data_IF_404388939748
#
_entry.id   IF_404388939748
#
_cell.length_a   1.000
_cell.length_b   1.000
_cell.length_c   1.000
_cell.angle_alpha   90.00
_cell.angle_beta   90.00
_cell.angle_gamma   90.00
#
_symmetry.space_group_name_H-M   'P 1'
#
loop_
_entity.id
_entity.type
_entity.pdbx_description
1 polymer ?
#
# COMPACT_ATOMS: atom_id res chain seq x y z
N UNK A 1 28.75 -16.50 10.08
CA UNK A 1 29.58 -15.03 9.10
C UNK A 1 28.74 -15.37 7.67
N UNK A 2 28.83 -16.56 7.24
CA UNK A 2 28.39 -17.06 5.84
C UNK A 2 27.42 -16.75 5.68
N UNK A 3 26.29 -16.96 6.19
CA UNK A 3 25.06 -17.84 6.10
C UNK A 3 24.42 -15.90 6.47
N UNK A 4 24.98 -15.16 7.56
CA UNK A 4 24.67 -13.79 7.36
C UNK A 4 24.85 -13.02 6.45
N UNK A 5 25.81 -13.25 5.79
CA UNK A 5 25.93 -12.38 4.47
C UNK A 5 25.35 -13.15 3.20
N UNK A 6 25.02 -14.67 3.30
CA UNK A 6 24.43 -14.56 2.08
C UNK A 6 22.53 -14.13 2.33
N UNK A 7 22.31 -14.60 3.54
CA UNK A 7 21.10 -13.63 4.15
C UNK A 7 20.79 -12.02 3.30
N UNK A 8 21.65 -11.30 3.95
CA UNK A 8 21.74 -9.62 3.34
C UNK A 8 21.80 -10.03 1.97
N UNK A 9 22.47 -10.77 0.92
CA UNK A 9 22.58 -10.24 -0.44
C UNK A 9 21.41 -10.86 -0.95
N UNK A 10 20.53 -11.67 -0.24
CA UNK A 10 19.00 -11.38 -0.72
C UNK A 10 18.40 -10.88 -0.50
N UNK A 11 18.11 -10.23 1.00
CA UNK A 11 17.38 -9.04 0.90
C UNK A 11 17.88 -7.67 0.13
N UNK A 12 19.33 -7.64 0.15
CA UNK A 12 19.34 -6.22 -0.43
C UNK A 12 19.06 -6.90 -2.06
N UNK A 13 19.41 -8.12 -2.87
CA UNK A 13 19.04 -8.19 -4.43
C UNK A 13 17.38 -7.90 -3.94
N UNK A 14 17.06 -8.40 -3.44
CA UNK A 14 15.16 -8.34 -3.85
C UNK A 14 14.90 -7.14 -3.57
N UNK A 15 15.51 -5.64 -2.79
CA UNK A 15 15.10 -4.01 -2.59
C UNK A 15 15.83 -3.47 -4.29
N UNK A 16 17.13 -3.90 -4.44
CA UNK A 16 17.68 -3.18 -5.65
C UNK A 16 16.81 -4.13 -6.64
N UNK A 17 16.63 -5.19 -6.84
CA UNK A 17 15.96 -5.69 -8.42
C UNK A 17 14.46 -4.99 -8.31
N UNK A 18 14.00 -4.99 -7.62
CA UNK A 18 12.61 -3.81 -7.27
C UNK A 18 12.91 -2.42 -7.31
N UNK A 19 13.70 -1.63 -7.05
CA UNK A 19 14.32 -0.21 -7.40
C UNK A 19 14.71 -0.06 -8.91
N UNK A 20 15.36 -1.08 -9.52
CA UNK A 20 15.40 -1.17 -11.23
C UNK A 20 14.72 -1.78 -11.93
N UNK A 21 13.58 -2.32 -11.50
CA UNK A 21 12.75 -2.96 -12.49
C UNK A 21 11.51 -1.50 -12.21
N UNK A 22 11.65 -1.03 -11.50
CA UNK A 22 10.54 0.40 -11.20
C UNK A 22 11.46 1.52 -12.14
N UNK A 23 12.63 1.92 -11.59
CA UNK A 23 13.09 3.02 -12.64
C UNK A 23 12.82 2.19 -13.98
N UNK A 24 12.78 1.35 -14.55
CA UNK A 24 12.62 0.88 -15.71
C UNK A 24 11.52 0.58 -16.61
N UNK A 25 10.39 0.59 -15.50
CA UNK A 25 8.79 0.54 -15.99
C UNK A 25 8.14 1.54 -15.91
N UNK A 26 8.39 2.52 -15.07
CA UNK A 26 7.90 3.96 -15.09
C UNK A 26 7.96 4.71 -15.87
N UNK A 27 8.95 5.10 -16.46
CA UNK A 27 8.55 6.01 -17.80
C UNK A 27 7.98 5.31 -19.19
N UNK A 28 7.94 3.97 -18.84
CA UNK A 28 7.17 3.37 -20.30
C UNK A 28 4.98 3.24 -19.38
N UNK A 29 5.18 3.36 -18.06
CA UNK A 29 3.47 3.32 -17.56
C UNK A 29 3.84 4.89 -18.01
N UNK A 30 4.47 5.69 -17.54
CA UNK A 30 4.15 7.32 -17.30
C UNK A 30 3.00 7.67 -19.02
N UNK A 31 4.36 7.26 -20.01
CA UNK A 31 3.75 7.56 -21.26
C UNK A 31 2.72 6.98 -21.53
N UNK A 32 2.15 5.61 -20.78
CA UNK A 32 1.12 4.67 -20.74
C UNK A 32 -0.06 5.85 -20.59
N UNK A 33 -0.03 6.38 -19.32
CA UNK A 33 -1.20 6.95 -18.26
C UNK A 33 -1.60 8.19 -19.39
N UNK A 34 -0.13 9.13 -19.73
CA UNK A 34 -0.38 10.28 -20.25
C UNK A 34 -0.86 9.92 -21.73
N UNK A 35 -0.23 9.23 -22.22
CA UNK A 35 -1.41 8.83 -23.76
C UNK A 35 -2.83 8.57 -23.35
N UNK A 36 -3.06 7.70 -22.59
CA UNK A 36 -4.58 7.69 -22.57
C UNK A 36 -5.36 8.99 -21.64
N UNK A 37 -5.03 9.90 -21.14
CA UNK A 37 -4.97 10.63 -20.17
C UNK A 37 -6.04 10.11 -19.35
N UNK A 38 -5.02 9.72 -18.55
CA UNK A 38 -5.22 8.97 -17.34
C UNK A 38 -5.18 9.39 -15.82
N UNK A 39 -5.94 10.68 -16.09
CA UNK A 39 -5.98 11.35 -14.91
C UNK A 39 -7.21 12.54 -14.66
N UNK A 40 -7.80 12.96 -12.84
CA UNK A 40 -8.89 13.59 -13.34
C UNK A 40 -9.32 14.34 -13.93
N UNK A 41 -10.93 14.53 -14.61
CA UNK A 41 -11.91 15.62 -15.36
C UNK A 41 -11.59 16.97 -14.54
N UNK A 42 -11.96 16.85 -13.62
CA UNK A 42 -12.41 17.60 -12.72
C UNK A 42 -11.85 18.14 -11.46
N UNK A 43 -11.63 19.28 -10.96
CA UNK A 43 -10.82 19.70 -9.76
C UNK A 43 -11.93 19.30 -8.33
N UNK A 44 -10.99 18.62 -7.09
CA UNK A 44 -11.96 18.32 -6.26
C UNK A 44 -12.22 19.68 -5.93
N UNK A 45 -13.56 20.15 -5.21
CA UNK A 45 -13.95 21.38 -5.15
C UNK A 45 -15.09 20.73 -3.11
N UNK A 46 -14.71 19.55 -3.10
CA UNK A 46 -15.22 19.04 -1.65
C UNK A 46 -14.46 18.20 -0.84
N UNK A 47 -14.09 18.41 0.45
CA UNK A 47 -13.37 17.28 1.08
C UNK A 47 -14.48 16.08 1.25
N UNK A 48 -14.04 14.84 1.70
CA UNK A 48 -14.69 13.58 2.14
C UNK A 48 -15.27 13.74 2.96
N UNK A 49 -15.65 14.44 3.91
CA UNK A 49 -16.73 15.11 5.18
C UNK A 49 -17.99 15.98 4.35
N UNK A 50 -17.75 16.59 3.22
CA UNK A 50 -18.85 17.03 2.58
C UNK A 50 -18.76 18.79 2.61
N UNK A 51 -17.38 19.14 3.01
CA UNK A 51 -17.07 20.51 3.57
C UNK A 51 -16.35 21.01 2.35
N UNK A 52 -16.26 22.66 2.19
CA UNK A 52 -15.76 23.01 1.12
C UNK A 52 -14.28 23.16 1.01
N UNK A 53 -13.32 23.04 -0.63
CA UNK A 53 -12.31 23.22 -0.20
C UNK A 53 -11.48 24.36 -0.52
N UNK A 54 -11.86 25.76 -0.24
CA UNK A 54 -11.50 27.02 -0.72
C UNK A 54 -9.33 27.00 -1.04
N UNK A 55 -9.40 26.48 -0.26
CA UNK A 55 -7.44 26.68 -0.01
C UNK A 55 -6.70 25.30 -1.10
N UNK A 56 -7.14 24.15 -1.12
CA UNK A 56 -6.83 23.07 -1.93
C UNK A 56 -7.27 23.55 -3.21
N UNK A 57 -8.21 24.57 -3.61
CA UNK A 57 -9.06 24.70 -5.19
C UNK A 57 -7.86 25.80 -5.66
N UNK A 58 -7.37 26.50 -4.62
CA UNK A 58 -6.37 27.86 -4.47
C UNK A 58 -4.83 27.29 -5.51
N UNK A 59 -4.62 26.52 -4.15
CA UNK A 59 -3.06 26.27 -4.71
C UNK A 59 -2.68 24.90 -5.21
N UNK A 60 -3.93 24.18 -5.20
CA UNK A 60 -3.78 22.33 -6.17
C UNK A 60 -4.66 22.13 -6.96
N UNK A 61 -5.62 22.93 -7.40
CA UNK A 61 -6.52 22.91 -8.29
C UNK A 61 -5.91 22.43 -9.87
N UNK A 62 -5.42 23.00 -10.16
CA UNK A 62 -5.12 23.05 -11.68
C UNK A 62 -3.72 22.03 -11.82
N UNK A 63 -2.88 21.44 -10.67
CA UNK A 63 -2.17 19.90 -10.74
C UNK A 63 -2.93 19.20 -10.68
N UNK A 64 -4.21 18.98 -9.97
CA UNK A 64 -4.94 18.19 -10.10
C UNK A 64 -5.41 17.50 -11.11
N UNK A 65 -5.77 18.07 -11.74
CA UNK A 65 -6.39 17.83 -13.63
C UNK A 65 -5.21 17.69 -14.70
N UNK A 66 -4.21 17.68 -14.40
CA UNK A 66 -3.56 17.36 -15.07
C UNK A 66 -2.57 15.83 -15.02
N UNK A 67 -2.27 15.46 -13.63
CA UNK A 67 -1.35 14.59 -12.86
C UNK A 67 -1.55 13.27 -13.36
N UNK A 68 -1.21 12.51 -14.14
CA UNK A 68 -1.45 10.80 -13.84
C UNK A 68 -1.92 10.44 -12.61
N UNK A 69 -3.27 9.33 -12.48
CA UNK A 69 -3.02 8.61 -11.36
C UNK A 69 -2.41 7.28 -11.73
N UNK A 70 -2.65 6.42 -10.66
CA UNK A 70 -2.19 5.31 -10.98
C UNK A 70 -0.66 4.61 -10.54
N UNK A 71 0.17 5.80 -10.45
CA UNK A 71 1.35 5.56 -10.33
C UNK A 71 1.90 4.71 -9.06
N UNK A 72 1.11 5.11 -8.41
CA UNK A 72 1.38 3.43 -7.36
C UNK A 72 0.97 2.54 -7.57
N UNK A 73 0.75 1.86 -9.23
CA UNK A 73 0.78 0.43 -9.68
C UNK A 73 1.86 -0.14 -9.21
N UNK A 74 3.06 0.30 -9.71
CA UNK A 74 4.76 0.11 -9.09
C UNK A 74 5.11 0.09 -7.89
N UNK A 75 4.32 0.49 -7.03
CA UNK A 75 4.85 0.10 -5.85
C UNK A 75 3.94 -0.94 -5.04
N UNK A 76 2.99 -1.81 -5.90
CA UNK A 76 2.16 -2.50 -5.45
C UNK A 76 2.09 -3.92 -6.46
N UNK A 77 2.72 -3.71 -7.32
CA UNK A 77 2.78 -5.11 -8.61
C UNK A 77 4.56 -5.25 -8.56
N UNK A 78 5.13 -4.64 -8.42
CA UNK A 78 6.96 -4.90 -8.18
C UNK A 78 7.33 -5.93 -6.93
N UNK A 79 6.91 -5.59 -6.18
CA UNK A 79 7.47 -6.34 -4.86
C UNK A 79 6.62 -7.80 -4.42
N UNK A 80 6.03 -8.10 -5.25
CA UNK A 80 5.36 -9.38 -5.26
C UNK A 80 5.69 -10.23 -6.41
N UNK A 81 6.10 -9.71 -7.58
CA UNK A 81 6.50 -10.33 -8.99
C UNK A 81 8.11 -10.31 -8.92
N UNK A 82 9.00 -9.76 -8.27
CA UNK A 82 10.12 -9.93 -7.64
C UNK A 82 10.10 -11.41 -6.63
N UNK A 83 9.25 -11.31 -5.48
CA UNK A 83 9.35 -12.08 -4.22
C UNK A 83 9.08 -13.53 -5.33
N UNK A 84 8.03 -13.70 -6.04
CA UNK A 84 7.85 -14.61 -6.66
C UNK A 84 8.70 -14.91 -7.55
N UNK A 85 9.63 -14.39 -8.50
CA UNK A 85 10.42 -14.78 -9.26
C UNK A 85 11.98 -14.96 -8.57
N UNK A 86 12.01 -14.37 -7.09
CA UNK A 86 13.25 -15.03 -6.18
C UNK A 86 12.71 -16.53 -5.35
N UNK A 87 11.68 -17.20 -5.19
CA UNK A 87 11.32 -17.81 -5.01
C UNK A 87 11.03 -17.94 -3.67
N UNK A 88 10.98 -16.41 -2.97
CA UNK A 88 10.67 -16.03 -1.53
C UNK A 88 9.08 -16.27 -1.20
N UNK A 89 8.10 -16.72 -1.57
CA UNK A 89 6.76 -16.86 -1.53
C UNK A 89 6.58 -18.49 -0.61
N UNK A 90 7.32 -18.75 0.10
CA UNK A 90 7.21 -20.30 0.36
C UNK A 90 6.41 -20.08 2.18
N UNK A 91 6.50 -19.06 2.73
CA UNK A 91 6.07 -18.94 4.52
C UNK A 91 4.74 -18.53 4.19
N UNK A 92 3.75 -18.89 4.83
CA UNK A 92 2.48 -18.03 5.22
C UNK A 92 2.92 -16.80 5.94
N UNK A 93 3.93 -16.77 6.25
CA UNK A 93 4.23 -15.08 7.00
C UNK A 93 4.66 -14.26 6.08
N UNK A 94 4.94 -14.23 4.81
CA UNK A 94 5.44 -13.67 3.64
C UNK A 94 4.15 -13.90 2.72
N UNK A 95 3.19 -15.10 2.31
CA UNK A 95 2.56 -15.01 1.49
C UNK A 95 1.18 -14.18 2.27
N UNK A 96 1.18 -13.88 3.98
CA UNK A 96 -0.36 -13.31 4.04
C UNK A 96 0.08 -11.90 3.70
N UNK A 97 1.34 -10.88 4.41
CA UNK A 97 1.56 -9.20 3.90
C UNK A 97 1.20 -9.33 2.50
N UNK A 98 2.04 -10.09 1.37
CA UNK A 98 2.09 -9.78 0.01
C UNK A 98 0.32 -9.89 -0.65
N UNK A 99 -0.51 -10.76 -0.21
CA UNK A 99 -2.09 -11.20 -0.27
C UNK A 99 -2.96 -9.96 0.31
N UNK A 100 -2.46 -8.94 1.10
CA UNK A 100 -3.22 -7.88 1.77
C UNK A 100 -2.77 -6.83 0.98
N UNK A 101 -1.02 -7.22 0.87
CA UNK A 101 -1.03 -5.40 -0.05
C UNK A 101 -1.70 -5.55 -1.37
N UNK A 102 -2.02 -6.78 -2.32
CA UNK A 102 -2.80 -6.90 -3.35
C UNK A 102 -4.13 -6.95 -3.44
N UNK A 103 -4.90 -7.02 -2.55
CA UNK A 103 -5.77 -7.22 -1.86
C UNK A 103 -6.23 -5.35 -2.03
N UNK A 104 -5.85 -4.97 -0.80
CA UNK A 104 -5.84 -3.64 -0.31
C UNK A 104 -5.67 -2.66 -1.49
N UNK A 105 -4.94 -2.95 -2.40
CA UNK A 105 -4.37 -2.08 -3.38
C UNK A 105 -4.85 -2.02 -4.69
N UNK A 106 -5.44 -3.25 -4.96
CA UNK A 106 -6.82 -3.60 -5.64
C UNK A 106 -7.89 -2.83 -5.91
N UNK A 107 -7.99 -2.93 -4.50
CA UNK A 107 -9.66 -1.94 -4.13
C UNK A 107 -9.39 -0.21 -4.46
N UNK A 108 -8.03 0.05 -4.01
CA UNK A 108 -7.63 1.41 -4.17
C UNK A 108 -7.53 1.74 -5.92
N UNK A 109 -7.02 0.69 -6.55
CA UNK A 109 -6.63 0.64 -8.01
C UNK A 109 -7.89 1.01 -8.45
N UNK A 110 -9.22 0.19 -8.27
CA UNK A 110 -10.41 0.55 -8.58
C UNK A 110 -11.77 1.74 -8.04
N UNK A 111 -11.09 2.45 -6.93
CA UNK A 111 -11.29 3.71 -6.84
C UNK A 111 -10.86 4.79 -7.52
N UNK A 112 -9.38 4.47 -7.86
CA UNK A 112 -8.65 5.58 -8.62
C UNK A 112 -9.02 5.55 -10.38
N UNK A 113 -9.52 4.44 -10.87
CA UNK A 113 -10.36 4.19 -11.65
C UNK A 113 -11.75 4.62 -12.08
N UNK A 114 -12.62 4.31 -11.24
CA UNK A 114 -13.86 5.12 -10.87
C UNK A 114 -13.43 6.37 -10.99
N UNK A 115 -12.68 7.35 -10.06
CA UNK A 115 -12.19 8.91 -10.51
C UNK A 115 -12.20 9.15 -12.08
N UNK A 116 -11.29 8.41 -12.46
CA UNK A 116 -10.46 8.79 -13.69
C UNK A 116 -11.91 8.56 -15.04
N UNK A 117 -12.91 7.47 -15.04
CA UNK A 117 -13.31 7.09 -15.91
C UNK A 117 -15.00 8.09 -15.78
N UNK A 118 -14.93 8.24 -14.58
CA UNK A 118 -16.26 9.11 -14.46
C UNK A 118 -17.26 10.00 -15.20
N UNK A 119 -15.69 10.59 -16.28
CA UNK A 119 -16.62 12.15 -17.49
C UNK A 119 -16.86 10.33 -18.77
N UNK A 120 -16.88 9.23 -18.94
CA UNK A 120 -17.30 8.13 -19.70
C UNK A 120 -18.26 7.60 -19.68
N UNK A 121 -18.47 7.09 -18.49
CA UNK A 121 -19.83 6.30 -17.59
C UNK A 121 -20.34 7.25 -17.01
N UNK A 122 -20.64 8.39 -17.30
CA UNK A 122 -22.04 9.26 -16.39
C UNK A 122 -23.61 8.90 -16.42
N UNK A 123 -23.74 7.92 -17.52
CA UNK A 123 -24.58 7.20 -17.50
C UNK A 123 -24.85 6.30 -16.52
N UNK A 124 -23.76 5.33 -16.06
CA UNK A 124 -24.10 4.34 -14.99
C UNK A 124 -24.96 4.98 -13.81
N UNK A 125 -25.05 5.93 -13.25
CA UNK A 125 -25.19 7.10 -12.06
C UNK A 125 -24.36 7.34 -11.41
N UNK A 126 -25.33 8.62 -10.79
CA UNK A 126 -24.72 9.60 -10.11
C UNK A 126 -23.98 9.43 -8.80
N UNK A 127 -24.18 7.84 -8.72
CA UNK A 127 -23.51 7.41 -6.88
C UNK A 127 -22.19 7.53 -7.39
N UNK A 128 -21.59 6.60 -8.17
CA UNK A 128 -20.05 6.81 -7.91
C UNK A 128 -19.18 7.87 -8.95
N UNK A 129 -19.77 9.07 -9.15
CA UNK A 129 -19.15 10.63 -9.33
C UNK A 129 -17.75 10.71 -8.88
N UNK A 130 -17.58 10.16 -7.34
CA UNK A 130 -16.22 10.99 -7.23
C UNK A 130 -15.28 10.02 -6.20
N UNK A 131 -15.41 8.42 -7.18
CA UNK A 131 -15.17 7.19 -5.84
C UNK A 131 -15.69 6.36 -5.90
N UNK A 132 -15.32 5.63 -4.84
CA UNK A 132 -16.36 4.79 -3.45
C UNK A 132 -16.22 5.62 -2.81
N UNK A 133 -17.30 5.87 -2.18
CA UNK A 133 -17.74 6.35 -0.98
C UNK A 133 -17.14 6.09 0.48
N UNK A 134 -16.71 7.11 1.24
CA UNK A 134 -15.73 6.82 2.34
C UNK A 134 -16.20 5.82 3.18
N UNK A 135 -17.79 5.38 3.33
CA UNK A 135 -18.20 4.37 4.32
C UNK A 135 -18.40 2.80 3.51
N UNK A 136 -17.86 2.96 2.20
CA UNK A 136 -17.74 1.41 1.67
C UNK A 136 -16.05 0.92 1.54
N UNK A 137 -15.36 1.77 1.99
CA UNK A 137 -14.29 1.65 2.06
C UNK A 137 -13.48 1.57 3.42
N UNK A 138 -13.94 2.02 4.28
CA UNK A 138 -14.29 2.27 5.80
C UNK A 138 -14.71 0.75 6.03
N UNK A 139 -15.79 0.25 5.80
CA UNK A 139 -16.23 -1.20 6.05
C UNK A 139 -15.19 -2.11 5.07
N UNK A 140 -15.01 -1.96 4.05
CA UNK A 140 -13.91 -2.89 3.30
C UNK A 140 -12.90 -2.83 3.88
N UNK A 141 -12.39 -1.83 4.22
CA UNK A 141 -10.30 -2.12 5.39
C UNK A 141 -11.11 -2.88 6.45
N UNK A 142 -12.06 -2.51 7.22
CA UNK A 142 -12.31 -2.94 8.58
C UNK A 142 -13.21 -4.53 8.20
N UNK A 143 -13.50 -4.91 6.98
CA UNK A 143 -13.69 -6.43 6.82
C UNK A 143 -12.32 -7.02 6.64
N UNK A 144 -11.27 -6.58 5.75
CA UNK A 144 -10.16 -6.73 5.37
C UNK A 144 -9.51 -7.46 6.52
N UNK A 145 -9.36 -6.26 7.68
CA UNK A 145 -8.66 -6.64 9.11
C UNK A 145 -9.33 -7.60 9.98
N UNK A 146 -10.57 -7.57 9.83
CA UNK A 146 -11.11 -8.96 10.49
C UNK A 146 -10.66 -10.59 9.93
N UNK A 147 -10.67 -10.73 8.41
CA UNK A 147 -10.19 -11.94 7.50
C UNK A 147 -9.21 -11.93 7.99
N UNK A 148 -8.09 -10.66 8.03
CA UNK A 148 -6.64 -10.80 8.38
C UNK A 148 -6.33 -11.19 10.06
N UNK A 149 -7.04 -11.11 10.88
CA UNK A 149 -6.93 -11.04 11.89
C UNK A 149 -7.25 -12.58 12.36
N UNK A 150 -8.23 -12.99 11.73
CA UNK A 150 -8.71 -14.14 11.86
C UNK A 150 -7.91 -15.12 11.55
N UNK A 151 -6.75 -15.64 10.10
CA UNK A 151 -5.77 -15.83 9.51
C UNK A 151 -4.54 -15.92 10.65
N UNK A 152 -5.04 -14.94 10.96
CA UNK A 152 -3.10 -14.58 11.67
C UNK A 152 -3.18 -15.51 13.40
N UNK A 153 -4.40 -15.91 13.59
CA UNK A 153 -4.57 -16.31 14.64
C UNK A 153 -4.59 -17.80 14.51
N UNK A 154 -5.78 -17.85 13.60
CA UNK A 154 -5.55 -19.63 13.13
C UNK A 154 -4.48 -20.34 12.09
N UNK A 155 -4.14 -19.67 11.44
CA UNK A 155 -2.72 -19.97 10.02
C UNK A 155 -1.70 -19.70 11.14
N UNK A 156 -1.21 -18.75 11.54
CA UNK A 156 -0.10 -18.48 12.43
C UNK A 156 0.03 -18.48 13.75
N UNK A 157 -0.97 -19.09 14.25
CA UNK A 157 -1.15 -19.35 15.89
C UNK A 157 -0.92 -17.77 16.69
N UNK A 158 -0.97 -16.77 16.52
CA UNK A 158 -0.34 -15.51 16.94
C UNK A 158 -1.59 -14.66 18.14
N UNK A 159 -1.92 -15.50 18.65
CA UNK A 159 -3.05 -15.01 19.98
C UNK A 159 -2.64 -13.79 20.90
N UNK A 160 -1.62 -13.14 20.83
CA UNK A 160 -1.14 -12.47 22.04
C UNK A 160 -0.13 -10.99 20.68
N UNK A 161 -0.49 -10.43 22.11
CA UNK A 161 -0.14 -8.96 21.64
C UNK A 161 1.11 -8.69 22.82
N UNK A 162 2.74 -8.17 22.01
CA UNK A 162 3.52 -7.85 23.22
C UNK A 162 3.26 -6.57 23.45
N UNK A 163 3.40 -6.12 24.90
CA UNK A 163 3.46 -4.86 24.86
C UNK A 163 4.84 -4.40 25.74
N UNK A 164 5.35 -3.48 25.35
CA UNK A 164 6.55 -3.26 25.82
C UNK A 164 6.43 -2.87 27.55
N UNK A 165 7.60 -3.51 28.52
CA UNK A 165 7.16 -3.49 29.91
C UNK A 165 6.69 -4.15 29.93
N UNK A 166 5.09 -4.73 29.27
CA UNK A 166 4.54 -5.29 29.89
C UNK A 166 4.27 -7.10 29.66
N UNK A 167 5.15 -7.35 28.93
CA UNK A 167 5.22 -8.67 28.30
C UNK A 167 3.97 -8.90 27.58
N UNK A 168 3.56 -10.38 26.99
CA UNK A 168 2.76 -11.00 25.93
C UNK A 168 1.44 -10.70 26.70
N UNK A 169 0.53 -10.05 26.19
CA UNK A 169 -0.94 -10.26 26.86
C UNK A 169 -2.04 -11.03 25.73
N UNK A 170 -2.20 -12.02 26.01
CA UNK A 170 -3.14 -13.01 25.09
C UNK A 170 -4.67 -12.13 25.09
N UNK A 171 -5.14 -12.33 24.16
CA UNK A 171 -6.42 -11.42 23.70
C UNK A 171 -7.38 -12.04 23.00
N UNK A 172 -6.88 -13.70 22.49
CA UNK A 172 -7.47 -14.67 22.07
C UNK A 172 -8.40 -14.17 21.02
N UNK A 173 -9.55 -14.46 21.26
CA UNK A 173 -10.56 -14.63 20.08
C UNK A 173 -11.08 -12.77 20.08
N UNK A 174 -10.88 -12.18 20.61
CA UNK A 174 -10.47 -10.13 20.14
C UNK A 174 -9.20 -9.85 19.25
N UNK A 175 -8.35 -11.02 19.20
CA UNK A 175 -7.45 -10.60 17.99
C UNK A 175 -7.52 -9.94 16.58
N UNK A 176 -8.48 -10.60 15.98
CA UNK A 176 -9.32 -9.78 14.66
C UNK A 176 -10.03 -8.55 14.82
N UNK A 177 -10.55 -8.57 15.84
CA UNK A 177 -11.23 -7.53 16.44
C UNK A 177 -9.88 -5.74 16.65
N UNK A 178 -9.38 -6.66 17.16
CA UNK A 178 -7.87 -5.54 17.36
C UNK A 178 -7.39 -4.97 16.18
N UNK A 179 -6.76 -6.57 15.36
CA UNK A 179 -6.37 -6.17 14.33
C UNK A 179 -7.23 -4.82 13.09
N UNK A 180 -8.62 -5.55 13.30
CA UNK A 180 -9.32 -4.84 12.35
C UNK A 180 -8.98 -2.94 12.97
N UNK A 181 -8.97 -2.82 13.93
CA UNK A 181 -8.89 -1.28 14.62
C UNK A 181 -7.76 -1.07 14.38
N UNK A 182 -6.44 -1.71 13.84
CA UNK A 182 -4.76 -1.57 13.35
C UNK A 182 -5.22 -1.11 12.01
N UNK A 183 -5.84 -2.08 11.36
CA UNK A 183 -6.17 -1.81 10.35
C UNK A 183 -6.36 -0.85 9.33
N UNK A 184 -7.44 -0.31 10.26
CA UNK A 184 -8.40 1.24 10.02
C UNK A 184 -7.47 2.31 10.46
N UNK A 185 -6.80 2.18 11.53
CA UNK A 185 -5.85 3.42 12.12
C UNK A 185 -4.90 3.56 11.00
N UNK A 186 -4.43 2.58 10.37
CA UNK A 186 -3.12 2.73 9.56
C UNK A 186 -3.38 3.10 8.10
N UNK A 187 -4.85 2.97 8.28
CA UNK A 187 -5.37 3.14 6.57
C UNK A 187 -5.96 4.58 6.82
N UNK A 188 -6.41 5.54 8.15
CA UNK A 188 -6.96 6.63 8.41
C UNK A 188 -5.34 7.79 7.87
N UNK A 189 -3.94 7.05 8.32
CA UNK A 189 -2.76 7.59 8.22
C UNK A 189 -3.02 8.29 6.13
N UNK A 190 -2.95 7.44 5.50
CA UNK A 190 -3.34 8.04 4.07
C UNK A 190 -4.30 9.45 3.72
N UNK A 191 -5.17 9.33 4.53
CA UNK A 191 -5.79 10.90 4.34
C UNK A 191 -4.94 11.98 4.89
N UNK A 192 -3.92 11.74 5.70
CA UNK A 192 -2.79 13.26 5.90
C UNK A 192 -1.92 13.37 4.62
N UNK A 193 -1.89 12.39 3.68
CA UNK A 193 -1.13 12.64 2.59
C UNK A 193 -1.37 14.06 1.34
N UNK A 194 -0.89 15.26 2.01
CA UNK A 194 -1.19 16.57 1.54
C UNK A 194 -0.02 16.87 1.02
N UNK A 195 1.49 16.25 1.19
CA UNK A 195 2.42 16.84 0.33
C UNK A 195 3.13 15.72 -0.26
N UNK A 196 3.69 15.66 -1.40
CA UNK A 196 3.94 15.26 -2.52
C UNK A 196 5.92 14.24 -2.04
N UNK A 197 5.42 13.09 -2.12
CA UNK A 197 6.28 12.57 -1.66
C UNK A 197 6.38 11.90 -0.08
N UNK A 198 6.10 12.69 0.52
CA UNK A 198 5.69 12.25 2.24
C UNK A 198 5.21 10.86 2.87
N UNK A 199 4.05 10.53 1.98
CA UNK A 199 3.70 9.26 2.41
C UNK A 199 4.92 8.56 1.70
N UNK A 200 5.67 8.42 0.69
CA UNK A 200 6.13 7.16 0.29
C UNK A 200 7.76 7.41 1.06
N UNK A 201 7.73 8.40 1.29
CA UNK A 201 9.13 8.85 2.10
C UNK A 201 8.89 8.14 3.37
N UNK A 202 8.00 8.50 4.28
CA UNK A 202 7.51 7.74 4.86
C UNK A 202 7.65 6.25 5.41
N UNK A 203 6.39 5.44 4.38
CA UNK A 203 6.41 4.38 4.02
C UNK A 203 7.73 3.24 4.26
N UNK A 204 8.82 4.20 3.16
CA UNK A 204 9.83 3.62 2.90
C UNK A 204 11.02 3.71 3.94
N UNK A 205 10.75 4.86 4.87
CA UNK A 205 11.70 4.62 6.47
C UNK A 205 10.75 3.30 7.47
N UNK A 206 9.28 2.94 7.51
CA UNK A 206 8.57 2.40 8.28
C UNK A 206 9.21 0.59 7.68
N UNK A 207 9.00 0.58 6.05
CA UNK A 207 9.19 -0.65 5.85
C UNK A 207 10.34 -1.19 6.00
N UNK A 208 11.54 0.23 5.52
CA UNK A 208 13.21 -0.40 6.16
C UNK A 208 13.43 -0.53 7.36
N UNK A 209 12.44 -0.25 8.36
CA UNK A 209 12.48 -0.46 10.24
C UNK A 209 11.81 -2.25 10.40
N UNK A 210 10.93 -2.26 10.01
CA UNK A 210 10.28 -3.70 9.63
C UNK A 210 11.21 -4.74 8.92
N UNK A 211 11.62 -4.35 8.14
CA UNK A 211 12.39 -5.14 7.05
C UNK A 211 13.93 -5.80 8.25
N UNK A 212 14.96 -4.45 8.71
CA UNK A 212 15.54 -4.73 9.62
C UNK A 212 15.47 -5.73 10.94
N UNK A 213 14.15 -5.27 11.37
CA UNK A 213 13.24 -6.61 12.77
C UNK A 213 13.31 -7.60 12.45
N UNK A 214 12.32 -7.80 11.29
CA UNK A 214 12.84 -9.20 10.41
C UNK A 214 13.97 -9.77 10.09
N UNK A 215 14.72 -9.32 9.90
CA UNK A 215 16.06 -9.93 9.27
C UNK A 215 17.03 -9.97 10.66
N UNK A 216 16.63 -9.70 11.77
CA UNK A 216 17.78 -9.71 12.59
C UNK A 216 16.65 -11.04 13.67
N UNK A 217 15.33 -11.24 13.70
CA UNK A 217 14.46 -11.90 13.96
C UNK A 217 14.70 -13.29 12.94
N UNK A 218 15.49 -13.61 11.70
CA UNK A 218 15.83 -14.19 11.14
C UNK A 218 14.93 -14.90 10.55
N UNK A 219 13.57 -13.64 9.81
CA UNK A 219 12.99 -13.81 8.72
C UNK A 219 13.79 -13.45 7.92
N UNK A 220 14.09 -14.03 6.76
CA UNK A 220 14.84 -13.42 5.47
C UNK A 220 13.57 -12.92 4.29
N UNK A 221 12.60 -14.23 5.01
CA UNK A 221 11.98 -13.79 3.54
C UNK A 221 11.09 -12.65 3.51
N UNK A 222 10.40 -12.50 4.85
CA UNK A 222 9.69 -11.09 5.41
C UNK A 222 10.65 -9.89 5.34
N UNK A 223 12.56 -9.82 5.46
CA UNK A 223 13.25 -9.10 5.04
C UNK A 223 13.25 -8.28 4.12
N UNK A 224 13.17 -9.69 3.05
CA UNK A 224 13.32 -9.55 1.27
C UNK A 224 12.25 -8.53 1.11
N UNK A 225 10.73 -9.00 0.93
CA UNK A 225 9.56 -8.40 0.73
C UNK A 225 9.54 -6.89 1.18
N UNK A 226 10.30 -6.42 2.28
CA UNK A 226 9.86 -5.25 3.04
C UNK A 226 11.13 -4.09 2.49
N UNK A 227 12.36 -4.77 1.62
CA UNK A 227 13.32 -4.50 1.10
C UNK A 227 12.93 -4.08 -0.34
N UNK A 228 11.67 -5.11 -1.09
CA UNK A 228 11.10 -4.97 -2.33
C UNK A 228 10.33 -3.80 -2.38
N UNK A 229 9.44 -3.63 -1.08
CA UNK A 229 8.81 -2.47 -0.93
C UNK A 229 9.37 -1.42 -1.13
N UNK A 230 10.44 -1.16 -0.09
CA UNK A 230 11.48 -0.05 -0.13
C UNK A 230 12.02 0.83 -1.52
N UNK A 231 12.60 -0.75 -2.46
CA UNK A 231 12.99 -0.59 -4.02
C UNK A 231 11.71 0.05 -4.83
N UNK A 232 10.91 -0.54 -4.36
CA UNK A 232 9.83 -0.03 -5.39
C UNK A 232 8.95 1.77 -5.13
N UNK A 233 9.06 1.72 -3.85
CA UNK A 233 8.26 3.02 -3.16
C UNK A 233 10.13 3.74 -3.46
N UNK A 234 11.14 3.68 -3.37
CA UNK A 234 12.22 4.87 -3.98
C UNK A 234 12.20 4.76 -5.59
N UNK A 235 12.08 4.02 -6.57
CA UNK A 235 11.83 4.22 -7.80
C UNK A 235 10.15 5.06 -7.86
N UNK A 236 9.26 4.69 -7.15
CA UNK A 236 7.83 6.03 -7.77
C UNK A 236 8.63 7.16 -6.93
N UNK A 237 8.84 7.24 -5.92
CA UNK A 237 9.49 8.75 -5.49
C UNK A 237 10.41 9.60 -6.72
N UNK A 238 11.22 8.73 -7.69
CA UNK A 238 12.07 9.49 -8.24
C UNK A 238 11.68 10.07 -9.69
N UNK A 239 10.15 9.71 -9.65
CA UNK A 239 9.34 10.23 -10.97
C UNK A 239 8.43 11.03 -10.64
#
# INVERSE_FOLDING_TARGET
>A
TQAISENLLQVMGAGVASLFLGLLLAPWLIRFLVGHQMWRKKVRTRALGGGDLPVFTKYHGEGEVHTPRFGGVLVWLIPPAVMLVLGFLTKTQTILPVAVLLIASFVGFIDDFLQVVEGRFAKLGKHFAGGLEFKYRFTFIALLGLVVGYLFVFVLGGEAVHIPWLGDIAIGWWFPFFFAVVMLATYSGGVIDGIDGLAGGAFAAMFSAFGAIAFFEGNVELAAFCAAVVGSLLSFLWF
#
